data_IF_863469905312
#
_entry.id   IF_863469905312
#
_cell.length_a   1.000
_cell.length_b   1.000
_cell.length_c   1.000
_cell.angle_alpha   90.00
_cell.angle_beta   90.00
_cell.angle_gamma   90.00
#
_symmetry.space_group_name_H-M   'P 1'
#
loop_
_entity.id
_entity.type
_entity.pdbx_description
1 polymer ?
#
# COMPACT_ATOMS: atom_id res chain seq x y z
N UNK A 1 -3.66 -24.91 21.98
CA UNK A 1 -3.31 -25.51 20.42
C UNK A 1 -3.97 -25.00 18.75
N UNK A 2 -3.20 -24.12 18.62
CA UNK A 2 -3.33 -23.37 17.10
C UNK A 2 -3.71 -25.18 16.16
N UNK A 3 -4.47 -24.83 15.36
CA UNK A 3 -4.54 -25.96 14.27
C UNK A 3 -3.86 -25.88 13.36
N UNK A 4 -3.08 -27.24 12.64
CA UNK A 4 -1.87 -26.53 11.64
C UNK A 4 -2.27 -25.41 10.64
N UNK A 5 -3.77 -25.64 9.88
CA UNK A 5 -4.65 -24.89 9.38
C UNK A 5 -4.34 -23.51 9.68
N UNK A 6 -4.43 -22.92 10.90
CA UNK A 6 -4.62 -21.69 11.20
C UNK A 6 -2.62 -20.77 11.36
N UNK A 7 -1.99 -21.91 11.62
CA UNK A 7 -0.49 -21.20 11.33
C UNK A 7 -0.83 -21.23 10.15
N UNK A 8 -0.72 -22.24 9.31
CA UNK A 8 -0.26 -21.86 7.74
C UNK A 8 -1.15 -20.85 7.12
N UNK A 9 -2.83 -20.50 7.74
CA UNK A 9 -3.11 -19.14 6.89
C UNK A 9 -2.77 -17.68 7.47
N UNK A 10 -2.86 -17.74 8.88
CA UNK A 10 -2.38 -16.44 9.87
C UNK A 10 -1.12 -16.15 10.83
N UNK A 11 -0.07 -17.54 10.45
CA UNK A 11 1.44 -16.89 11.06
C UNK A 11 2.14 -17.40 9.94
N UNK A 12 2.08 -17.93 9.08
CA UNK A 12 3.20 -18.07 8.16
C UNK A 12 3.17 -16.79 7.42
N UNK A 13 4.35 -16.75 6.71
CA UNK A 13 4.63 -15.80 5.28
C UNK A 13 4.11 -15.97 4.21
N UNK A 14 2.94 -15.88 3.48
CA UNK A 14 2.71 -16.64 2.12
C UNK A 14 3.95 -16.73 0.92
N UNK A 15 3.34 -17.45 -0.02
CA UNK A 15 4.77 -16.94 -0.94
C UNK A 15 4.49 -15.57 -1.66
N UNK A 16 5.59 -15.01 -2.01
CA UNK A 16 5.26 -13.78 -2.41
C UNK A 16 4.85 -13.86 -3.91
N UNK A 17 4.51 -14.61 -4.61
CA UNK A 17 3.66 -15.62 -6.11
C UNK A 17 2.43 -15.26 -5.51
N UNK A 18 1.77 -15.96 -4.77
CA UNK A 18 0.67 -16.01 -4.60
C UNK A 18 -0.13 -14.99 -4.42
N UNK A 19 0.92 -13.97 -3.53
CA UNK A 19 0.64 -13.16 -2.77
C UNK A 19 -0.06 -12.05 -4.14
N UNK A 20 0.74 -12.15 -5.60
CA UNK A 20 0.76 -11.44 -6.68
C UNK A 20 -0.31 -11.86 -7.07
N UNK A 21 -0.52 -12.93 -7.18
CA UNK A 21 -1.24 -14.05 -8.27
C UNK A 21 -2.91 -13.09 -7.56
N UNK A 22 -2.82 -13.27 -6.29
CA UNK A 22 -4.71 -12.84 -5.96
C UNK A 22 -4.53 -11.22 -5.59
N UNK A 23 -3.78 -10.50 -5.68
CA UNK A 23 -3.67 -9.25 -5.80
C UNK A 23 -4.39 -8.77 -6.96
N UNK A 24 -3.48 -9.75 -8.22
CA UNK A 24 -4.05 -9.26 -9.69
C UNK A 24 -5.96 -9.68 -9.83
N UNK A 25 -5.95 -10.87 -9.33
CA UNK A 25 -7.46 -11.57 -9.43
C UNK A 25 -8.42 -9.97 -8.84
N UNK A 26 -7.56 -9.67 -7.49
CA UNK A 26 -8.60 -8.67 -7.19
C UNK A 26 -8.72 -7.63 -7.45
N UNK A 27 -8.04 -7.06 -8.28
CA UNK A 27 -7.70 -5.65 -9.52
C UNK A 27 -8.36 -5.83 -10.49
N UNK A 28 -8.46 -7.40 -10.98
CA UNK A 28 -9.15 -7.57 -11.88
C UNK A 28 -10.71 -7.56 -12.12
N UNK A 29 -11.13 -8.11 -10.64
CA UNK A 29 -12.60 -8.45 -10.25
C UNK A 29 -13.03 -6.63 -9.95
N UNK A 30 -12.32 -5.92 -9.35
CA UNK A 30 -12.31 -4.67 -8.97
C UNK A 30 -12.80 -3.43 -10.16
N UNK A 31 -11.68 -3.94 -10.79
CA UNK A 31 -11.83 -3.69 -12.12
C UNK A 31 -13.25 -3.42 -13.19
N UNK A 32 -13.84 -4.44 -13.31
CA UNK A 32 -14.96 -4.95 -13.81
C UNK A 32 -16.32 -4.04 -12.90
N UNK A 33 -16.38 -4.24 -11.54
CA UNK A 33 -17.44 -3.89 -10.39
C UNK A 33 -17.46 -1.93 -10.35
N UNK A 34 -15.91 -1.76 -9.86
CA UNK A 34 -15.87 -0.03 -9.61
C UNK A 34 -15.01 0.77 -9.88
N UNK A 35 -13.97 0.23 -10.94
CA UNK A 35 -12.74 0.32 -11.24
C UNK A 35 -11.84 -0.15 -10.58
N UNK A 36 -10.13 -0.15 -11.19
CA UNK A 36 -9.45 -0.82 -10.51
C UNK A 36 -8.56 -0.15 -9.55
N UNK A 37 -8.31 -1.19 -8.61
CA UNK A 37 -7.24 -0.07 -7.35
C UNK A 37 -6.35 1.12 -7.71
N UNK A 38 -6.85 1.78 -7.84
CA UNK A 38 -6.28 3.08 -8.63
C UNK A 38 -7.23 4.50 -8.42
N UNK A 39 -6.69 5.24 -7.28
CA UNK A 39 -7.54 5.97 -6.16
C UNK A 39 -6.90 7.11 -5.19
N UNK A 40 -5.59 6.36 -4.56
CA UNK A 40 -4.92 7.19 -3.54
C UNK A 40 -4.99 8.58 -4.01
N UNK A 41 -5.19 9.16 -4.85
CA UNK A 41 -4.91 10.71 -4.87
C UNK A 41 -5.94 11.04 -5.01
N UNK A 42 -6.96 10.91 -5.54
CA UNK A 42 -8.89 11.41 -5.26
C UNK A 42 -9.46 11.05 -3.67
N UNK A 43 -8.94 9.98 -2.77
CA UNK A 43 -9.18 9.67 -1.58
C UNK A 43 -8.39 10.76 -0.80
N UNK A 44 -7.03 11.16 -0.78
CA UNK A 44 -6.43 12.17 0.19
C UNK A 44 -7.20 13.65 -0.34
N UNK A 45 -7.47 14.17 -1.89
CA UNK A 45 -7.86 14.99 -2.22
C UNK A 45 -9.39 15.24 -1.23
N UNK A 46 -9.85 14.17 -1.08
CA UNK A 46 -11.21 14.15 -0.61
C UNK A 46 -11.44 14.09 1.03
N UNK A 47 -9.94 13.20 1.29
CA UNK A 47 -9.86 13.81 2.95
C UNK A 47 -9.63 14.83 3.45
N UNK A 48 -8.80 15.57 1.89
CA UNK A 48 -8.42 17.24 2.13
C UNK A 48 -9.46 18.25 2.49
N UNK A 49 -10.76 17.87 1.49
CA UNK A 49 -11.77 18.89 1.30
C UNK A 49 -12.60 18.61 2.60
N UNK A 50 -12.66 17.51 3.25
CA UNK A 50 -13.35 17.13 4.48
C UNK A 50 -12.98 17.90 5.80
N UNK A 51 -11.22 18.31 5.77
CA UNK A 51 -11.02 18.78 6.96
C UNK A 51 -10.99 19.85 6.66
N UNK A 52 -10.85 20.58 5.33
CA UNK A 52 -11.49 21.92 4.72
C UNK A 52 -12.87 22.68 5.36
N UNK A 53 -13.92 21.27 5.24
CA UNK A 53 -14.91 21.69 5.59
C UNK A 53 -15.14 21.55 7.15
N UNK A 54 -14.45 21.04 7.68
CA UNK A 54 -14.75 20.96 9.11
C UNK A 54 -13.73 22.16 10.31
N UNK A 55 -12.68 22.33 9.51
CA UNK A 55 -11.92 24.11 9.62
C UNK A 55 -12.47 25.17 9.73
N UNK A 56 -13.85 25.11 8.85
CA UNK A 56 -14.73 26.44 8.29
C UNK A 56 -14.07 27.34 7.23
N UNK A 57 -12.30 26.62 6.99
CA UNK A 57 -11.89 27.72 5.89
C UNK A 57 -12.28 27.62 4.30
N UNK A 58 -13.24 28.44 4.29
CA UNK A 58 -13.53 28.26 2.80
C UNK A 58 -13.11 28.45 1.35
N UNK A 59 -12.60 27.36 1.49
CA UNK A 59 -11.75 27.43 0.27
C UNK A 59 -12.04 27.89 -1.02
N UNK A 60 -12.12 29.13 -1.26
CA UNK A 60 -12.72 29.70 -2.87
C UNK A 60 -11.60 29.35 -3.62
N UNK A 61 -12.13 27.97 -4.31
CA UNK A 61 -11.06 27.72 -5.41
C UNK A 61 -12.00 28.64 -6.46
N UNK A 62 -11.58 29.41 -7.48
CA UNK A 62 -12.61 30.61 -8.23
C UNK A 62 -13.29 29.79 -9.32
N UNK A 63 -13.59 28.22 -9.23
CA UNK A 63 -14.07 27.66 -10.90
C UNK A 63 -14.69 26.43 -9.54
N UNK A 64 -15.45 26.43 -8.37
CA UNK A 64 -16.51 25.58 -8.55
C UNK A 64 -16.62 25.47 -6.43
N UNK A 65 -17.67 25.38 -5.59
CA UNK A 65 -17.90 24.39 -4.83
C UNK A 65 -18.06 22.93 -5.02
N UNK A 66 -17.23 22.32 -5.08
CA UNK A 66 -17.30 20.82 -5.03
C UNK A 66 -18.04 20.56 -3.89
N UNK A 67 -18.90 19.72 -4.10
CA UNK A 67 -20.00 19.36 -3.04
C UNK A 67 -19.20 17.92 -2.31
N UNK A 68 -18.96 17.39 -1.04
CA UNK A 68 -18.46 16.31 -0.72
C UNK A 68 -19.41 15.42 -0.63
N UNK A 69 -19.20 14.56 -1.24
CA UNK A 69 -20.18 13.34 -0.99
C UNK A 69 -20.00 12.66 0.08
N UNK A 70 -21.41 12.29 1.04
CA UNK A 70 -21.58 11.64 2.25
C UNK A 70 -20.64 10.27 2.05
N UNK A 71 -20.21 9.43 1.25
CA UNK A 71 -19.88 8.35 0.54
C UNK A 71 -19.13 8.55 -0.25
N UNK A 72 -17.75 8.40 -0.27
CA UNK A 72 -17.18 8.56 -1.69
C UNK A 72 -16.35 6.50 -1.46
N UNK A 73 -16.75 5.66 -2.82
CA UNK A 73 -16.56 4.53 -2.50
C UNK A 73 -15.09 4.19 -2.44
N UNK A 74 -14.22 5.16 -2.81
CA UNK A 74 -12.86 4.48 -2.88
C UNK A 74 -11.92 5.24 -1.36
N UNK A 75 -12.35 5.72 -0.65
CA UNK A 75 -12.37 6.21 0.78
C UNK A 75 -12.70 5.09 1.63
N UNK A 76 -13.80 4.50 0.99
CA UNK A 76 -14.37 2.93 2.13
C UNK A 76 -13.34 2.04 1.80
N UNK A 77 -12.67 1.68 0.63
CA UNK A 77 -11.85 0.71 0.34
C UNK A 77 -10.60 1.00 1.26
N UNK A 78 -9.73 2.33 1.27
CA UNK A 78 -8.63 2.58 1.88
C UNK A 78 -8.96 2.27 3.48
N UNK A 79 -10.20 2.74 3.75
CA UNK A 79 -10.44 2.35 5.46
C UNK A 79 -10.59 0.69 5.20
N UNK A 80 -11.00 0.39 4.43
CA UNK A 80 -11.38 -1.36 4.37
C UNK A 80 -9.87 -1.61 4.40
N UNK A 81 -8.60 -1.26 3.92
CA UNK A 81 -7.24 -1.81 3.39
C UNK A 81 -7.08 -1.66 4.88
N UNK A 82 -6.93 -0.05 5.54
CA UNK A 82 -6.45 -0.11 7.16
C UNK A 82 -6.72 -1.33 8.28
N UNK A 83 -8.26 -1.39 7.55
CA UNK A 83 -8.91 -2.16 8.75
C UNK A 83 -8.54 -4.00 8.48
N UNK A 84 -8.23 -4.29 7.16
CA UNK A 84 -7.85 -5.84 6.75
C UNK A 84 -6.44 -5.98 6.98
N UNK A 85 -5.24 -5.24 6.93
CA UNK A 85 -4.35 -5.04 7.92
C UNK A 85 -4.02 -5.20 9.10
N UNK A 86 -4.75 -4.35 9.74
CA UNK A 86 -5.06 -4.11 10.73
C UNK A 86 -5.18 -5.92 11.61
N UNK A 87 -6.52 -6.32 11.33
CA UNK A 87 -6.91 -7.56 11.37
C UNK A 87 -5.96 -8.44 11.08
N UNK A 88 -5.43 -8.54 9.90
CA UNK A 88 -4.29 -9.46 9.73
C UNK A 88 -3.31 -10.05 10.95
N UNK A 89 -3.15 -8.53 11.32
CA UNK A 89 -1.49 -8.63 12.05
C UNK A 89 -2.21 -9.07 13.32
N UNK A 90 -3.38 -8.85 13.79
CA UNK A 90 -3.75 -9.05 14.97
C UNK A 90 -3.39 -10.91 15.15
N UNK A 91 -4.22 -11.30 14.10
CA UNK A 91 -4.20 -12.70 13.63
C UNK A 91 -3.22 -13.53 14.00
N UNK A 92 -2.30 -12.64 13.43
CA UNK A 92 -0.91 -13.18 13.48
C UNK A 92 -0.29 -13.43 14.87
N UNK A 93 -0.77 -12.67 15.84
CA UNK A 93 -0.04 -12.16 16.98
C UNK A 93 1.41 -11.59 17.04
N UNK A 94 1.37 -10.35 16.14
CA UNK A 94 2.74 -10.13 15.98
C UNK A 94 2.33 -8.34 15.74
N UNK A 95 1.29 -8.02 16.40
CA UNK A 95 0.96 -6.34 16.36
C UNK A 95 2.20 -5.79 17.48
N UNK A 96 2.70 -5.27 17.58
CA UNK A 96 3.79 -4.31 18.20
C UNK A 96 3.99 -3.17 17.92
N UNK A 97 3.96 -1.70 18.53
CA UNK A 97 4.30 -0.76 18.50
C UNK A 97 5.58 -0.35 18.70
N UNK A 98 6.21 -0.46 17.96
CA UNK A 98 7.46 0.58 17.60
C UNK A 98 7.99 1.76 17.87
N UNK A 99 8.85 2.39 18.74
CA UNK A 99 9.06 4.08 18.82
C UNK A 99 10.66 4.08 17.78
N UNK A 100 10.63 4.35 16.94
CA UNK A 100 11.98 4.86 16.17
C UNK A 100 12.93 6.52 16.87
N UNK A 101 14.02 6.40 16.32
CA UNK A 101 14.75 7.29 16.75
C UNK A 101 13.92 8.76 16.17
N UNK A 102 14.35 9.90 16.68
CA UNK A 102 14.20 11.22 16.17
C UNK A 102 14.25 11.47 14.64
N UNK A 103 15.65 10.51 14.46
CA UNK A 103 15.82 10.78 12.58
C UNK A 103 15.16 10.18 12.21
N UNK A 104 14.48 8.87 12.59
CA UNK A 104 13.44 8.23 11.46
C UNK A 104 12.32 8.67 11.46
N UNK A 105 11.84 9.47 12.20
CA UNK A 105 10.41 10.19 12.18
C UNK A 105 10.55 11.53 11.50
N UNK A 106 11.90 12.19 11.55
CA UNK A 106 12.14 13.27 10.22
C UNK A 106 12.45 12.22 8.92
N UNK A 107 12.76 11.27 8.90
CA UNK A 107 12.62 11.05 7.35
C UNK A 107 11.86 10.17 6.89
N UNK A 108 10.82 9.65 7.66
CA UNK A 108 9.65 9.23 7.33
C UNK A 108 8.42 10.07 6.88
N UNK A 109 8.66 11.73 7.64
CA UNK A 109 7.94 12.86 6.86
C UNK A 109 8.60 13.04 5.58
N UNK A 110 9.67 13.41 5.57
CA UNK A 110 10.12 13.82 4.42
C UNK A 110 9.80 13.05 3.16
N UNK A 111 9.83 11.33 3.41
CA UNK A 111 9.91 10.94 2.21
C UNK A 111 8.07 10.56 2.27
N UNK A 112 7.26 10.78 3.28
CA UNK A 112 6.14 10.83 3.01
C UNK A 112 5.31 12.38 1.97
N UNK A 113 6.13 13.68 2.03
CA UNK A 113 5.92 14.76 1.62
C UNK A 113 6.38 14.34 0.09
N UNK A 114 7.84 13.40 0.05
CA UNK A 114 8.46 13.71 -1.53
C UNK A 114 7.15 12.36 -1.80
N UNK A 115 6.30 11.12 -1.56
CA UNK A 115 5.41 10.43 -2.04
C UNK A 115 4.48 11.40 -2.28
N UNK A 116 3.95 12.26 -1.59
CA UNK A 116 2.42 13.07 -1.83
C UNK A 116 2.78 14.02 -3.10
N UNK A 117 3.89 14.51 -2.87
CA UNK A 117 4.39 15.93 -4.30
C UNK A 117 4.58 14.56 -5.71
N UNK A 118 5.09 13.72 -5.47
CA UNK A 118 5.13 12.90 -6.57
C UNK A 118 4.02 12.33 -7.13
N UNK A 119 3.23 11.74 -6.63
CA UNK A 119 2.10 10.81 -6.80
C UNK A 119 1.51 12.45 -7.10
N UNK A 120 0.85 13.61 -6.67
CA UNK A 120 0.23 14.46 -7.16
C UNK A 120 1.07 15.03 -9.09
N UNK A 121 2.41 15.20 -9.13
CA UNK A 121 2.61 15.39 -10.34
C UNK A 121 2.97 14.21 -11.04
N UNK A 122 2.03 13.21 -10.89
CA UNK A 122 2.54 12.20 -11.66
C UNK A 122 0.86 12.15 -12.04
N UNK A 123 -0.19 12.51 -11.36
CA UNK A 123 -1.51 12.31 -11.31
C UNK A 123 -2.04 11.01 -11.03
N UNK A 124 -0.94 10.10 -10.24
CA UNK A 124 -1.25 8.65 -9.74
C UNK A 124 -0.47 8.29 -8.72
N UNK A 125 -0.53 7.51 -8.18
CA UNK A 125 0.25 6.51 -6.53
C UNK A 125 0.47 5.01 -7.81
N UNK A 126 1.53 4.55 -6.97
CA UNK A 126 2.54 3.07 -7.54
C UNK A 126 0.88 2.67 -7.80
N UNK A 127 0.33 2.04 -7.43
CA UNK A 127 -0.70 1.25 -7.77
C UNK A 127 -1.80 1.81 -8.94
N UNK A 128 -1.94 3.20 -9.09
CA UNK A 128 -2.59 3.06 -9.61
C UNK A 128 -2.12 3.47 -11.04
N UNK A 129 -1.21 4.53 -11.06
CA UNK A 129 -0.29 4.79 -12.40
C UNK A 129 0.83 4.07 -12.69
N UNK A 130 1.44 3.02 -11.99
CA UNK A 130 1.97 1.84 -12.49
C UNK A 130 1.29 0.84 -12.29
N UNK A 131 0.76 0.13 -10.93
CA UNK A 131 0.19 -1.20 -11.48
C UNK A 131 -0.84 -1.15 -12.48
N UNK A 132 -2.21 -0.69 -12.07
CA UNK A 132 -3.24 -0.53 -12.85
C UNK A 132 -3.23 -0.07 -14.03
N UNK A 133 -2.59 0.88 -14.58
CA UNK A 133 -2.13 1.73 -16.22
C UNK A 133 -1.11 0.33 -17.09
N UNK A 134 -0.16 -0.37 -16.40
CA UNK A 134 0.13 -1.24 -17.10
C UNK A 134 -0.69 -2.39 -17.43
N UNK A 135 -2.04 -2.82 -16.70
CA UNK A 135 -2.39 -4.02 -16.59
C UNK A 135 -3.55 -3.12 -17.92
N UNK A 136 -3.69 -2.09 -17.93
CA UNK A 136 -4.32 -1.54 -18.70
C UNK A 136 -3.85 -1.24 -20.04
N UNK A 137 -2.32 -1.35 -20.38
CA UNK A 137 -1.63 -1.64 -21.39
C UNK A 137 -1.59 0.17 -22.12
N UNK A 138 -1.64 0.93 -20.79
CA UNK A 138 -1.47 2.36 -21.26
C UNK A 138 -0.05 2.63 -20.68
N UNK A 139 0.57 3.67 -22.05
CA UNK A 139 1.87 4.02 -21.80
C UNK A 139 2.00 4.87 -20.51
N UNK A 140 1.04 5.65 -20.16
CA UNK A 140 1.70 5.95 -18.78
C UNK A 140 2.50 5.24 -17.88
N UNK A 141 2.12 4.16 -17.76
CA UNK A 141 2.07 3.12 -16.73
C UNK A 141 3.65 2.35 -16.94
N UNK A 142 4.06 2.79 -18.17
CA UNK A 142 5.71 2.52 -18.83
C UNK A 142 6.72 3.54 -18.18
N UNK A 143 5.79 4.73 -17.93
CA UNK A 143 6.94 5.98 -17.92
C UNK A 143 6.56 6.09 -16.51
N UNK A 144 5.92 6.26 -15.93
CA UNK A 144 5.57 5.98 -14.57
C UNK A 144 6.84 4.93 -14.12
N UNK A 145 6.88 3.84 -14.66
CA UNK A 145 7.82 2.75 -14.13
C UNK A 145 9.50 3.16 -13.94
N UNK A 146 9.13 3.68 -15.42
CA UNK A 146 10.78 4.16 -15.48
C UNK A 146 11.27 5.24 -14.48
N UNK A 147 10.03 6.52 -14.03
CA UNK A 147 10.23 7.79 -13.44
C UNK A 147 11.06 6.53 -11.79
N UNK A 148 9.72 5.47 -11.21
CA UNK A 148 10.73 5.12 -10.00
C UNK A 148 11.23 4.02 -10.05
N UNK A 149 12.02 4.00 -11.24
CA UNK A 149 13.21 2.76 -11.13
C UNK A 149 14.39 3.87 -11.03
N UNK A 150 14.51 4.79 -11.68
CA UNK A 150 15.07 5.92 -11.41
C UNK A 150 15.19 6.81 -10.14
N UNK A 151 14.08 7.09 -9.47
CA UNK A 151 13.75 7.60 -8.43
C UNK A 151 14.68 6.49 -6.98
N UNK A 152 14.32 5.37 -7.27
CA UNK A 152 14.53 4.10 -6.79
C UNK A 152 16.27 3.55 -6.37
N UNK A 153 16.83 4.03 -7.59
CA UNK A 153 18.37 3.77 -7.83
C UNK A 153 18.89 5.35 -7.44
N UNK A 154 18.76 6.29 -7.03
CA UNK A 154 18.97 7.38 -6.72
C UNK A 154 19.03 7.20 -5.13
N UNK A 155 17.82 7.02 -4.30
CA UNK A 155 17.47 6.62 -3.17
C UNK A 155 17.87 5.38 -2.73
N UNK A 156 18.03 4.26 -3.38
CA UNK A 156 19.19 3.25 -2.40
C UNK A 156 20.72 3.65 -2.92
N UNK A 157 20.93 4.60 -3.83
CA UNK A 157 22.34 4.67 -3.53
C UNK A 157 22.54 5.84 -2.12
N UNK A 158 21.80 6.35 -2.12
CA UNK A 158 21.35 7.40 -1.23
C UNK A 158 21.49 6.71 0.56
N UNK A 159 20.39 5.61 0.10
CA UNK A 159 21.05 5.07 1.83
C UNK A 159 21.76 3.87 2.01
N UNK A 160 22.69 3.60 0.62
CA UNK A 160 23.36 2.96 1.21
C UNK A 160 24.90 4.25 1.53
N UNK A 161 24.79 4.82 1.22
CA UNK A 161 25.48 6.14 1.34
C UNK A 161 25.66 6.01 3.25
N UNK A 162 24.51 6.64 3.25
CA UNK A 162 23.68 6.67 5.32
C UNK A 162 24.47 5.50 5.83
N UNK A 163 24.21 3.95 4.88
CA UNK A 163 24.19 2.88 5.88
C UNK A 163 25.78 2.43 6.32
N UNK A 164 26.57 3.16 5.59
CA UNK A 164 27.84 3.08 5.34
C UNK A 164 28.54 4.11 6.46
N UNK A 165 28.15 5.23 6.44
CA UNK A 165 28.60 6.37 7.31
C UNK A 165 28.01 6.01 8.63
N UNK A 166 27.17 5.36 9.37
CA UNK A 166 26.77 4.47 10.50
C UNK A 166 28.00 3.60 10.54
N UNK A 167 27.89 2.62 9.51
CA UNK A 167 28.68 1.40 9.74
C UNK A 167 30.05 1.81 10.22
N UNK A 168 30.50 3.26 9.45
CA UNK A 168 32.32 3.70 9.46
C UNK A 168 32.11 3.86 11.16
N UNK A 169 31.03 4.66 12.28
CA UNK A 169 30.70 4.78 13.40
C UNK A 169 30.91 3.54 14.08
N UNK A 170 30.50 3.15 13.99
CA UNK A 170 29.81 1.90 14.78
C UNK A 170 31.18 0.87 14.68
N UNK A 171 31.83 0.55 13.74
CA UNK A 171 33.34 0.08 13.59
C UNK A 171 34.05 0.60 14.73
N UNK A 172 34.34 2.22 14.73
CA UNK A 172 35.10 2.72 15.96
C UNK A 172 34.48 2.81 17.42
N UNK A 173 33.90 1.92 17.41
CA UNK A 173 33.04 2.13 19.13
C UNK A 173 33.11 0.68 19.28
N UNK A 174 33.47 -0.57 18.22
CA UNK A 174 33.41 -1.91 18.51
C UNK A 174 34.62 -2.87 18.76
N UNK A 175 36.02 -2.07 19.55
CA UNK A 175 36.52 -2.62 20.57
C UNK A 175 36.39 -2.97 21.86
N UNK A 176 35.16 -2.52 22.41
CA UNK A 176 35.12 -2.38 23.65
C UNK A 176 33.52 -2.71 24.41
N UNK A 177 33.01 -3.69 24.33
CA UNK A 177 31.66 -3.89 25.05
C UNK A 177 30.51 -4.74 24.01
N UNK A 178 30.29 -5.85 24.11
CA UNK A 178 29.38 -6.69 23.69
C UNK A 178 27.98 -6.96 25.02
N UNK A 179 27.18 -5.55 25.09
CA UNK A 179 25.87 -5.72 25.72
C UNK A 179 25.03 -7.24 25.89
N UNK A 180 24.97 -8.03 26.58
CA UNK A 180 23.88 -9.24 26.24
C UNK A 180 22.88 -8.77 25.92
N UNK A 181 22.31 -9.52 25.19
CA UNK A 181 20.82 -9.41 24.17
C UNK A 181 19.67 -9.24 25.25
N UNK A 182 19.10 -8.45 26.03
CA UNK A 182 18.20 -8.72 26.74
C UNK A 182 17.15 -9.88 26.60
N UNK A 183 16.82 -10.80 27.69
CA UNK A 183 15.94 -11.80 27.49
C UNK A 183 14.68 -11.44 27.65
N UNK A 184 13.93 -11.99 26.68
CA UNK A 184 12.69 -11.75 26.42
C UNK A 184 11.72 -11.83 27.13
N UNK A 185 10.97 -11.22 27.84
CA UNK A 185 9.92 -10.97 28.84
C UNK A 185 8.89 -11.80 28.79
N UNK A 186 8.19 -12.38 29.87
CA UNK A 186 6.82 -13.03 29.46
C UNK A 186 6.25 -12.37 29.48
N UNK A 187 5.67 -10.92 29.96
CA UNK A 187 5.17 -10.41 29.02
C UNK A 187 4.53 -9.94 27.71
N UNK A 188 5.36 -10.19 27.41
CA UNK A 188 5.11 -10.40 25.53
C UNK A 188 4.43 -11.73 25.00
N UNK A 189 5.09 -12.40 25.46
CA UNK A 189 4.13 -14.01 25.37
C UNK A 189 2.77 -13.67 25.56
N UNK A 190 2.14 -13.18 26.62
CA UNK A 190 0.70 -13.17 27.09
C UNK A 190 0.22 -12.50 26.44
N UNK A 191 0.42 -11.70 25.88
CA UNK A 191 -0.10 -10.32 24.83
C UNK A 191 -0.09 -11.18 23.41
N UNK A 192 0.88 -11.97 23.51
CA UNK A 192 0.62 -13.31 22.45
C UNK A 192 -0.69 -13.65 21.89
N UNK A 193 -1.01 -13.87 23.20
CA UNK A 193 -2.11 -15.16 22.96
C UNK A 193 -3.47 -14.25 23.02
N UNK A 194 -3.45 -12.87 23.42
CA UNK A 194 -4.64 -11.99 23.82
C UNK A 194 -5.16 -11.58 22.34
N UNK A 195 -4.02 -10.99 21.44
CA UNK A 195 -3.97 -10.67 20.29
C UNK A 195 -4.96 -11.24 19.25
N UNK A 196 -4.73 -12.60 18.99
CA UNK A 196 -5.88 -13.33 17.97
C UNK A 196 -7.45 -13.05 18.79
N UNK A 197 -7.63 -13.11 19.58
CA UNK A 197 -8.68 -12.73 20.64
C UNK A 197 -9.55 -11.40 20.19
N UNK A 198 -8.85 -10.00 20.45
CA UNK A 198 -9.14 -8.88 19.97
C UNK A 198 -9.68 -8.86 18.96
N UNK A 199 -8.64 -9.44 17.68
CA UNK A 199 -8.58 -9.74 16.11
C UNK A 199 -9.91 -10.51 15.60
N UNK A 200 -10.43 -11.49 17.09
CA UNK A 200 -12.04 -12.08 16.61
C UNK A 200 -13.03 -11.08 17.07
N UNK A 201 -12.97 -10.75 18.10
CA UNK A 201 -14.31 -9.54 18.55
C UNK A 201 -14.54 -8.24 17.81
N UNK A 202 -12.78 -7.92 16.91
CA UNK A 202 -12.77 -6.99 16.11
C UNK A 202 -13.80 -7.29 14.22
N UNK A 203 -13.13 -8.63 14.14
CA UNK A 203 -13.69 -9.35 12.88
C UNK A 203 -15.15 -9.17 13.25
N UNK A 204 -16.08 -10.09 14.73
CA UNK A 204 -17.07 -9.90 14.33
C UNK A 204 -18.05 -8.37 14.37
N UNK A 205 -17.34 -7.48 15.12
CA UNK A 205 -18.07 -5.93 15.23
C UNK A 205 -17.68 -5.96 13.71
N UNK A 206 -16.97 -5.73 12.81
CA UNK A 206 -16.87 -5.28 11.46
C UNK A 206 -18.19 -6.06 10.88
N UNK A 207 -18.43 -7.22 11.03
CA UNK A 207 -19.37 -8.29 10.37
C UNK A 207 -20.38 -7.96 10.58
N UNK A 208 -20.76 -7.60 12.10
CA UNK A 208 -22.23 -6.82 12.23
C UNK A 208 -22.44 -5.70 12.15
N UNK A 209 -21.82 -4.65 11.57
CA UNK A 209 -21.43 -3.61 11.14
C UNK A 209 -21.85 -3.26 9.49
N UNK A 210 -20.96 -4.42 8.90
CA UNK A 210 -21.52 -4.42 7.40
C UNK A 210 -22.61 -5.10 7.34
N UNK A 211 -23.21 -6.03 8.15
CA UNK A 211 -24.51 -6.83 7.75
C UNK A 211 -25.71 -5.63 8.48
N UNK A 212 -25.17 -4.95 9.15
CA UNK A 212 -26.54 -3.86 9.69
C UNK A 212 -26.66 -3.14 8.27
N UNK A 213 -25.85 -2.63 7.63
CA UNK A 213 -25.45 -1.38 6.68
C UNK A 213 -25.99 -2.37 5.44
N UNK A 214 -25.96 -3.94 5.41
CA UNK A 214 -26.64 -4.35 4.22
C UNK A 214 -28.28 -4.43 4.10
N UNK A 215 -28.43 -4.32 6.02
CA UNK A 215 -30.02 -4.54 5.71
C UNK A 215 -30.89 -3.14 5.47
N UNK A 216 -30.05 -1.76 6.27
CA UNK A 216 -30.77 -0.69 6.25
C UNK A 216 -30.55 0.26 4.92
N UNK A 217 -29.95 -0.06 3.99
CA UNK A 217 -29.78 0.23 2.62
C UNK A 217 -29.08 1.73 2.57
N UNK A 218 -28.49 1.93 3.16
CA UNK A 218 -27.93 3.62 3.97
C UNK A 218 -26.87 4.08 3.34
N UNK A 219 -27.12 3.73 1.66
CA UNK A 219 -25.94 3.81 0.77
C UNK A 219 -24.74 3.41 0.83
N UNK A 220 -24.46 3.03 1.73
CA UNK A 220 -22.46 2.72 1.80
C UNK A 220 -22.21 1.70 0.79
N UNK A 221 -21.30 2.06 0.34
CA UNK A 221 -19.99 1.14 -0.78
C UNK A 221 -19.89 0.09 -0.30
N UNK A 222 -20.24 -1.14 0.28
CA UNK A 222 -19.84 -2.72 0.72
C UNK A 222 -18.78 -3.12 0.19
N UNK A 223 -19.24 -3.28 -1.03
CA UNK A 223 -18.27 -3.97 -2.07
C UNK A 223 -16.81 -3.35 -2.05
N UNK A 224 -16.72 -2.09 -1.91
CA UNK A 224 -15.65 -1.09 -1.70
C UNK A 224 -14.64 -1.51 -0.40
N UNK A 225 -15.42 -1.42 0.32
CA UNK A 225 -14.96 -1.91 1.94
C UNK A 225 -14.26 -3.62 2.17
N UNK A 226 -14.98 -3.87 1.78
CA UNK A 226 -15.24 -5.84 1.28
C UNK A 226 -13.68 -5.95 0.66
N UNK A 227 -13.73 -4.94 -0.12
CA UNK A 227 -12.47 -5.71 -1.07
C UNK A 227 -11.45 -4.62 -0.79
N UNK A 228 -11.42 -3.54 0.08
CA UNK A 228 -10.16 -3.09 0.71
C UNK A 228 -9.66 -4.17 1.78
N UNK A 229 -10.42 -4.80 2.18
CA UNK A 229 -10.43 -5.55 3.91
C UNK A 229 -9.72 -7.08 3.14
N UNK A 230 -9.83 -7.41 1.88
CA UNK A 230 -9.71 -8.29 1.27
C UNK A 230 -8.32 -8.17 0.87
N UNK A 231 -7.66 -6.72 0.62
CA UNK A 231 -6.77 -6.52 -0.69
C UNK A 231 -5.49 -6.21 1.09
N UNK A 232 -5.87 -5.45 2.03
CA UNK A 232 -5.21 -5.30 2.82
C UNK A 232 -4.52 -6.63 3.76
N UNK A 233 -5.53 -7.90 3.74
CA UNK A 233 -5.16 -9.07 4.19
C UNK A 233 -3.94 -9.74 2.79
N UNK A 234 -4.37 -9.69 1.54
CA UNK A 234 -3.45 -10.13 1.20
C UNK A 234 -2.03 -9.34 0.97
N UNK A 235 -1.76 -8.20 0.78
CA UNK A 235 -0.96 -7.56 1.02
C UNK A 235 0.11 -7.27 2.11
N UNK A 236 -0.48 -7.73 3.36
CA UNK A 236 -0.22 -7.90 4.72
C UNK A 236 0.51 -9.60 4.82
N UNK A 237 0.12 -10.21 4.36
CA UNK A 237 0.31 -11.89 4.30
C UNK A 237 1.52 -12.15 3.50
N UNK A 238 0.95 -11.82 2.24
CA UNK A 238 2.08 -11.42 1.06
C UNK A 238 3.36 -10.85 1.25
N UNK A 239 3.77 -9.97 2.49
CA UNK A 239 4.65 -9.24 2.40
C UNK A 239 4.79 -8.53 0.66
N UNK A 240 4.02 -8.44 0.01
CA UNK A 240 3.99 -7.67 -1.33
C UNK A 240 4.56 -6.05 -1.38
N UNK A 241 5.28 -5.80 -1.04
CA UNK A 241 5.72 -4.77 -1.28
C UNK A 241 6.53 -3.98 -2.89
N UNK A 242 5.54 -3.08 -3.40
CA UNK A 242 6.41 -2.86 -4.80
C UNK A 242 7.41 -1.88 -4.69
N UNK A 243 7.27 -1.17 -3.24
CA UNK A 243 8.86 -0.68 -2.95
C UNK A 243 9.95 -1.19 -2.32
N UNK A 244 9.55 -2.64 -1.88
CA UNK A 244 11.13 -3.72 -2.13
C UNK A 244 11.04 -4.11 -3.33
N UNK A 245 10.09 -4.23 -3.96
CA UNK A 245 10.70 -4.82 -5.32
C UNK A 245 11.81 -4.05 -6.48
N UNK A 246 11.17 -2.47 -6.31
CA UNK A 246 12.46 -1.71 -6.89
C UNK A 246 13.59 -1.36 -5.98
N UNK A 247 13.53 -1.56 -4.43
CA UNK A 247 14.24 -0.96 -3.72
C UNK A 247 15.63 -2.37 -3.84
N UNK A 248 15.09 -3.48 -3.95
CA UNK A 248 16.35 -5.03 -3.59
C UNK A 248 17.25 -4.91 -5.06
N UNK A 249 15.98 -4.54 -5.87
CA UNK A 249 16.94 -4.85 -7.49
C UNK A 249 18.27 -4.14 -7.35
N UNK A 250 18.17 -2.75 -7.01
CA UNK A 250 19.33 -2.09 -6.82
C UNK A 250 20.60 -2.20 -5.61
N UNK A 251 19.55 -2.49 -4.13
CA UNK A 251 20.34 -2.30 -3.06
C UNK A 251 21.28 -4.02 -2.75
N UNK A 252 20.59 -4.86 -3.29
CA UNK A 252 20.62 -6.54 -2.83
C UNK A 252 20.92 -7.24 -3.73
N UNK A 253 20.89 -6.78 -5.15
CA UNK A 253 20.64 -7.58 -6.31
C UNK A 253 18.93 -8.63 -6.32
N UNK A 254 18.77 -8.81 -5.19
CA UNK A 254 17.87 -10.18 -5.57
C UNK A 254 16.39 -9.96 -5.85
N UNK A 255 16.26 -10.65 -6.90
CA UNK A 255 15.15 -10.22 -7.78
C UNK A 255 13.60 -11.18 -7.47
N UNK A 256 13.61 -11.34 -6.11
CA UNK A 256 12.53 -12.60 -5.60
C UNK A 256 11.11 -11.52 -5.83
N UNK A 257 11.28 -10.30 -5.27
CA UNK A 257 10.29 -9.55 -5.09
C UNK A 257 9.31 -9.06 -6.60
N UNK A 258 10.72 -9.01 -7.35
CA UNK A 258 10.31 -8.22 -8.79
C UNK A 258 10.11 -9.69 -9.68
N UNK A 259 10.04 -11.14 -9.53
CA UNK A 259 9.73 -11.95 -10.29
C UNK A 259 8.05 -11.92 -10.19
N UNK A 260 7.98 -11.54 -8.80
CA UNK A 260 6.45 -11.95 -8.28
C UNK A 260 5.83 -10.39 -8.68
N UNK A 261 6.42 -9.42 -9.16
CA UNK A 261 4.93 -8.47 -9.32
C UNK A 261 5.29 -8.37 -10.86
N UNK A 262 6.16 -9.08 -11.83
CA UNK A 262 6.02 -9.75 -12.98
C UNK A 262 4.70 -10.41 -13.39
N UNK A 263 4.97 -11.45 -12.73
CA UNK A 263 3.71 -12.57 -12.73
C UNK A 263 2.20 -11.59 -12.59
N UNK A 264 2.66 -10.74 -11.32
CA UNK A 264 0.89 -10.25 -10.93
C UNK A 264 0.54 -9.71 -12.18
N UNK A 265 1.64 -8.87 -12.95
CA UNK A 265 1.37 -7.79 -14.23
C UNK A 265 0.96 -8.56 -15.27
N UNK A 266 1.48 -10.14 -15.65
CA UNK A 266 1.00 -10.68 -16.68
C UNK A 266 -0.49 -11.31 -16.33
N UNK A 267 -0.71 -11.58 -15.38
CA UNK A 267 -1.86 -11.79 -14.96
C UNK A 267 -2.98 -11.00 -14.97
N UNK A 268 -2.53 -9.77 -15.05
CA UNK A 268 -3.56 -8.74 -14.59
C UNK A 268 -4.06 -8.02 -16.15
N UNK A 269 -2.80 -8.04 -17.03
CA UNK A 269 -2.76 -7.91 -17.94
C UNK A 269 -3.81 -8.41 -18.94
N UNK A 270 -3.46 -9.93 -18.55
CA UNK A 270 -4.51 -10.91 -19.67
C UNK A 270 -6.02 -10.92 -18.57
N UNK A 271 -6.24 -10.61 -18.01
CA UNK A 271 -7.07 -9.97 -16.91
C UNK A 271 -8.38 -9.04 -17.32
N UNK A 272 -7.26 -7.60 -17.25
CA UNK A 272 -7.86 -6.77 -18.16
C UNK A 272 -8.64 -6.63 -19.76
N UNK A 273 -7.52 -6.93 -20.14
CA UNK A 273 -7.41 -7.03 -21.87
C UNK A 273 -8.51 -8.19 -21.75
N UNK A 274 -9.18 -9.70 -21.11
CA UNK A 274 -10.45 -10.10 -21.37
C UNK A 274 -11.53 -9.39 -21.39
N UNK A 275 -11.69 -8.44 -20.07
CA UNK A 275 -12.88 -7.94 -20.03
C UNK A 275 -12.53 -6.92 -21.04
N UNK A 276 -11.77 -6.14 -21.56
CA UNK A 276 -11.86 -5.38 -22.53
C UNK A 276 -12.41 -5.72 -23.75
N UNK A 277 -12.05 -7.06 -24.58
CA UNK A 277 -12.57 -7.77 -25.02
C UNK A 277 -14.25 -7.89 -25.28
N UNK A 278 -14.16 -8.54 -24.15
CA UNK A 278 -15.64 -8.95 -23.55
C UNK A 278 -16.55 -7.40 -23.78
N UNK A 279 -16.28 -6.69 -24.22
CA UNK A 279 -16.79 -5.30 -24.40
C UNK A 279 -17.82 -5.32 -23.15
N UNK A 280 -17.28 -5.52 -22.00
CA UNK A 280 -18.03 -5.21 -20.28
C UNK A 280 -17.25 -3.72 -19.80
N UNK A 281 -16.74 -3.51 -20.56
CA UNK A 281 -15.90 -1.49 -20.60
C UNK A 281 -15.52 -1.08 -21.42
N UNK A 282 -15.66 0.23 -21.59
CA UNK A 282 -15.43 0.97 -22.78
C UNK A 282 -13.90 0.90 -23.15
N UNK A 283 -13.02 0.39 -24.36
CA UNK A 283 -12.01 0.74 -24.49
C UNK A 283 -10.71 1.86 -24.17
N UNK A 284 -11.74 2.93 -24.05
CA UNK A 284 -11.13 3.96 -23.52
C UNK A 284 -11.01 4.50 -22.17
N UNK A 285 -11.44 3.14 -21.34
CA UNK A 285 -11.00 3.34 -19.71
C UNK A 285 -10.12 3.11 -19.33
N UNK A 286 -9.37 4.17 -18.30
CA UNK A 286 -8.66 4.44 -17.69
C UNK A 286 -6.95 4.67 -18.80
N UNK A 287 -7.10 5.61 -19.82
CA UNK A 287 -6.51 6.26 -20.44
C UNK A 287 -5.72 7.32 -19.74
N UNK A 288 -4.58 7.40 -19.19
CA UNK A 288 -4.30 8.58 -18.29
C UNK A 288 -3.43 9.31 -19.40
N UNK A 289 -3.45 10.37 -20.00
CA UNK A 289 -2.52 11.18 -20.42
C UNK A 289 -1.37 11.24 -19.92
N UNK A 290 -0.41 10.95 -20.76
CA UNK A 290 0.99 10.58 -20.94
C UNK A 290 1.84 11.87 -20.46
N UNK A 291 1.81 12.51 -19.71
CA UNK A 291 3.00 13.83 -19.89
C UNK A 291 4.61 13.40 -19.07
N UNK A 292 5.66 14.61 -19.34
CA UNK A 292 6.80 14.88 -18.67
C UNK A 292 6.63 14.64 -17.41
N UNK A 293 5.56 15.22 -17.08
CA UNK A 293 5.06 15.32 -15.44
C UNK A 293 4.85 13.91 -14.57
N UNK A 294 4.69 12.60 -15.24
CA UNK A 294 4.63 11.73 -14.85
C UNK A 294 5.93 10.53 -14.30
N UNK A 295 7.08 11.11 -15.58
CA UNK A 295 8.45 10.73 -15.60
C UNK A 295 8.80 11.55 -13.85
N UNK A 296 8.65 12.77 -14.12
CA UNK A 296 9.51 13.65 -13.22
C UNK A 296 8.47 13.50 -11.56
N UNK A 297 7.45 13.23 -11.52
CA UNK A 297 6.66 12.75 -10.38
C UNK A 297 6.58 11.50 -9.91
N UNK A 298 7.06 10.44 -11.05
CA UNK A 298 7.85 9.01 -10.53
C UNK A 298 9.14 9.15 -9.92
N UNK A 299 10.45 10.00 -10.66
CA UNK A 299 11.40 10.06 -10.26
C UNK A 299 11.26 10.72 -8.58
N UNK A 300 10.57 11.58 -8.30
CA UNK A 300 10.59 12.17 -6.68
C UNK A 300 9.57 10.79 -5.95
N UNK A 301 8.49 10.48 -6.30
CA UNK A 301 8.10 9.44 -5.67
C UNK A 301 8.57 8.14 -5.13
N UNK A 302 9.71 7.75 -6.16
CA UNK A 302 10.38 6.70 -6.37
C UNK A 302 11.97 7.05 -4.96
N UNK A 303 12.32 7.86 -5.19
CA UNK A 303 13.31 9.02 -3.81
C UNK A 303 12.88 8.60 -2.55
N UNK A 304 11.31 9.62 -2.81
CA UNK A 304 10.65 9.63 -1.40
C UNK A 304 10.20 7.79 -0.91
N UNK A 305 9.96 6.68 -1.41
CA UNK A 305 9.40 5.44 -0.76
C UNK A 305 10.74 4.78 -0.68
N UNK A 306 12.03 5.65 -0.92
CA UNK A 306 12.86 4.33 -0.61
C UNK A 306 13.72 5.40 0.48
N UNK A 307 13.69 6.43 0.45
CA UNK A 307 14.06 7.05 1.83
C UNK A 307 13.03 6.53 3.13
N UNK A 308 11.27 6.64 3.02
CA UNK A 308 10.83 6.56 4.21
C UNK A 308 10.98 4.89 4.74
N UNK A 309 12.15 4.30 4.32
CA UNK A 309 11.92 2.92 4.72
C UNK A 309 11.26 1.59 4.07
N UNK A 310 10.98 2.11 3.25
CA UNK A 310 9.98 0.98 2.50
C UNK A 310 10.46 -0.66 1.91
#
# INVERSE_FOLDING_TARGET
>A
MHSRFYTKIFVDKWPSEAGGILLALLNTVLFLYSGPIAATNAVIAEWGRWFYKITSLHMLIPWHVLPVSKYFPESMLYVGLMSGVLLSVLFAGRFSLKREEKGGYVQGFIGGALMGTGSFLAGACILGGMYSDIMSLSLNGFVMMAGLLGGAFIGGKFMMWQISRKAAELFSIDCCGTEPVPKRDGIRENRRHLQPRIAAAGAIILFTVISLDLLVDSGFPVAAFVAGILAGVIIQRSAFCFAAAFREIFMTRTTRMMKSLVLSLLIGVTGFTLIKVAGLKPSESYFFHTSWRVLAGGVIFGFGMTIAGG
#
